data_IF_097984126384
#
_entry.id   IF_097984126384
#
_cell.length_a   1.000
_cell.length_b   1.000
_cell.length_c   1.000
_cell.angle_alpha   90.00
_cell.angle_beta   90.00
_cell.angle_gamma   90.00
#
_symmetry.space_group_name_H-M   'P 1'
#
loop_
_entity.id
_entity.type
_entity.pdbx_description
1 polymer ?
#
# COMPACT_ATOMS: atom_id res chain seq x y z
N UNK A 1 39.33 -0.56 -13.91
CA UNK A 1 37.71 -0.01 -13.93
C UNK A 1 36.66 -0.92 -14.39
N UNK A 2 35.84 -1.27 -14.26
CA UNK A 2 34.52 -2.08 -14.45
C UNK A 2 33.25 -1.15 -14.94
N UNK A 3 33.19 -1.48 -16.15
CA UNK A 3 31.63 -0.35 -16.59
C UNK A 3 30.48 -0.72 -16.29
N UNK A 4 29.77 -1.12 -15.60
CA UNK A 4 28.80 -1.43 -15.16
C UNK A 4 27.25 -0.53 -15.39
N UNK A 5 26.95 -0.74 -16.54
CA UNK A 5 25.83 -0.26 -17.44
C UNK A 5 24.68 -1.57 -17.14
N UNK A 6 23.62 -1.09 -16.49
CA UNK A 6 21.98 -2.01 -15.96
C UNK A 6 21.78 -2.43 -17.20
N UNK A 7 22.01 -3.67 -17.44
CA UNK A 7 21.70 -4.37 -18.52
C UNK A 7 20.20 -5.04 -18.85
N UNK A 8 19.91 -4.32 -19.61
CA UNK A 8 18.42 -3.96 -20.30
C UNK A 8 17.59 -5.38 -20.53
N UNK A 9 18.42 -6.43 -21.22
CA UNK A 9 17.36 -7.32 -20.92
C UNK A 9 17.61 -8.21 -20.00
N UNK A 10 18.29 -8.02 -19.01
CA UNK A 10 18.12 -8.93 -17.51
C UNK A 10 16.72 -8.27 -16.43
N UNK A 11 16.50 -6.97 -17.10
CA UNK A 11 15.54 -6.34 -16.43
C UNK A 11 14.06 -6.77 -17.07
N UNK A 12 13.99 -6.87 -18.84
CA UNK A 12 12.92 -7.19 -19.59
C UNK A 12 12.75 -8.81 -18.82
N UNK A 13 13.80 -9.52 -18.77
CA UNK A 13 13.52 -11.46 -18.14
C UNK A 13 12.89 -11.37 -17.14
N UNK A 14 13.25 -10.26 -16.14
CA UNK A 14 12.67 -10.09 -15.10
C UNK A 14 10.95 -9.82 -15.04
N UNK A 15 11.03 -8.58 -15.57
CA UNK A 15 9.51 -7.88 -15.79
C UNK A 15 8.56 -9.23 -16.47
N UNK A 16 9.60 -10.07 -17.46
CA UNK A 16 8.30 -11.23 -18.24
C UNK A 16 7.92 -12.41 -17.05
N UNK A 17 9.15 -12.54 -16.19
CA UNK A 17 8.68 -13.76 -15.15
C UNK A 17 7.64 -13.18 -13.96
N UNK A 18 8.38 -12.56 -13.63
CA UNK A 18 7.55 -12.06 -12.57
C UNK A 18 5.46 -11.58 -12.99
N UNK A 19 5.43 -11.31 -14.09
CA UNK A 19 3.87 -11.50 -15.03
C UNK A 19 3.41 -12.29 -15.10
N UNK A 20 4.38 -13.80 -15.27
CA UNK A 20 3.95 -15.33 -15.41
C UNK A 20 3.59 -15.83 -14.19
N UNK A 21 4.37 -15.75 -13.14
CA UNK A 21 4.03 -16.16 -11.78
C UNK A 21 2.71 -15.27 -11.12
N UNK A 22 2.64 -14.41 -11.55
CA UNK A 22 1.09 -13.44 -10.73
C UNK A 22 -0.04 -14.11 -11.59
N UNK A 23 -0.33 -14.42 -12.87
CA UNK A 23 -1.09 -15.13 -14.14
C UNK A 23 -1.16 -16.12 -13.01
N UNK A 24 -0.28 -17.47 -12.97
CA UNK A 24 -0.36 -18.82 -12.54
C UNK A 24 -0.39 -18.78 -10.89
N UNK A 25 -0.35 -17.46 -10.36
CA UNK A 25 -0.72 -17.79 -8.74
C UNK A 25 -2.52 -17.34 -8.93
N UNK A 26 -2.98 -16.27 -10.01
CA UNK A 26 -4.29 -15.92 -10.16
C UNK A 26 -4.71 -17.31 -10.98
N UNK A 27 -4.48 -18.32 -11.40
CA UNK A 27 -4.84 -19.12 -11.54
C UNK A 27 -5.24 -20.17 -10.97
N UNK A 28 -4.66 -20.56 -9.97
CA UNK A 28 -4.61 -21.25 -8.54
C UNK A 28 -5.00 -20.57 -7.71
N UNK A 29 -5.51 -19.01 -6.79
CA UNK A 29 -6.37 -18.34 -6.68
C UNK A 29 -8.06 -18.46 -6.94
N UNK A 30 -8.02 -18.27 -8.69
CA UNK A 30 -9.38 -18.67 -9.19
C UNK A 30 -10.16 -20.45 -8.74
N UNK A 31 -9.18 -21.67 -9.03
CA UNK A 31 -8.98 -22.85 -8.98
C UNK A 31 -9.42 -23.07 -7.68
N UNK A 32 -9.50 -22.35 -6.11
CA UNK A 32 -9.13 -22.32 -5.29
C UNK A 32 -10.88 -22.16 -4.85
N UNK A 33 -10.96 -20.97 -5.30
CA UNK A 33 -12.11 -20.14 -4.93
C UNK A 33 -12.98 -19.83 -6.26
N UNK A 34 -14.11 -20.70 -6.92
CA UNK A 34 -14.49 -20.26 -7.86
C UNK A 34 -15.49 -19.32 -7.59
N UNK A 35 -15.98 -18.28 -8.43
CA UNK A 35 -16.50 -16.96 -8.10
C UNK A 35 -18.08 -17.61 -7.81
N UNK A 36 -18.68 -17.61 -6.88
CA UNK A 36 -19.77 -17.59 -7.08
C UNK A 36 -20.16 -15.93 -6.52
N UNK A 37 -20.83 -15.69 -7.67
CA UNK A 37 -21.66 -14.54 -8.04
C UNK A 37 -23.13 -14.85 -7.96
N UNK A 38 -23.80 -14.02 -7.02
CA UNK A 38 -24.89 -13.21 -7.14
C UNK A 38 -24.90 -12.05 -6.40
N UNK A 39 -24.29 -10.62 -6.91
CA UNK A 39 -24.79 -9.68 -6.42
C UNK A 39 -24.57 -8.43 -7.51
N UNK A 40 -25.85 -8.22 -8.14
CA UNK A 40 -25.44 -6.91 -8.99
C UNK A 40 -25.57 -5.85 -7.92
N UNK A 41 -24.48 -5.09 -8.11
CA UNK A 41 -23.84 -3.87 -8.52
C UNK A 41 -23.07 -3.23 -9.07
N UNK A 42 -23.69 -2.50 -10.05
CA UNK A 42 -23.21 -1.74 -10.97
C UNK A 42 -22.33 -0.92 -10.27
N UNK A 43 -20.53 -0.92 -10.24
CA UNK A 43 -19.62 -0.21 -10.10
C UNK A 43 -18.30 -0.26 -10.55
N UNK A 44 -17.99 0.00 -11.45
CA UNK A 44 -16.26 -0.42 -12.08
C UNK A 44 -15.53 0.21 -10.56
N UNK A 45 -15.51 -0.78 -10.13
CA UNK A 45 -14.27 0.07 -8.96
C UNK A 45 -13.09 -1.18 -9.06
N UNK A 46 -12.35 -0.90 -9.80
CA UNK A 46 -10.93 -1.93 -9.68
C UNK A 46 -10.61 -1.82 -8.45
N UNK A 47 -11.14 -2.96 -7.23
CA UNK A 47 -11.05 -3.30 -6.03
C UNK A 47 -9.95 -4.34 -6.09
N UNK A 48 -8.83 -3.39 -5.87
CA UNK A 48 -7.89 -4.22 -5.43
C UNK A 48 -8.11 -5.00 -4.06
N UNK A 49 -7.94 -6.63 -4.11
CA UNK A 49 -8.38 -7.39 -2.63
C UNK A 49 -7.61 -6.55 -1.63
N UNK A 50 -8.37 -6.35 -0.39
CA UNK A 50 -7.85 -6.41 0.66
C UNK A 50 -6.93 -7.45 1.29
N UNK A 51 -6.41 -8.05 0.64
CA UNK A 51 -5.87 -9.41 1.40
C UNK A 51 -4.35 -9.19 1.08
N UNK A 52 -3.90 -9.08 -0.40
CA UNK A 52 -2.30 -9.28 -0.48
C UNK A 52 -1.44 -8.25 -0.95
N UNK A 53 -1.40 -6.77 0.29
CA UNK A 53 -0.70 -5.83 0.29
C UNK A 53 0.80 -6.50 0.53
N UNK A 54 1.67 -7.06 -0.98
CA UNK A 54 2.94 -7.25 -0.96
C UNK A 54 3.53 -6.06 -0.18
N UNK A 55 4.78 -6.74 0.69
CA UNK A 55 5.46 -5.50 1.43
C UNK A 55 5.61 -3.88 0.64
N UNK A 56 6.15 -4.74 -0.69
CA UNK A 56 6.18 -3.66 -1.54
C UNK A 56 5.46 -2.60 -1.86
N UNK A 57 3.88 -3.39 -1.77
CA UNK A 57 2.96 -2.23 -2.48
C UNK A 57 2.77 -1.35 -1.27
N UNK A 58 2.93 -2.09 0.03
CA UNK A 58 2.50 -0.99 1.09
C UNK A 58 3.90 0.28 1.80
N UNK A 59 4.67 -0.19 0.76
CA UNK A 59 5.89 0.73 1.25
C UNK A 59 6.16 2.09 0.11
N UNK A 60 5.16 1.20 -1.11
CA UNK A 60 5.05 2.06 -1.88
C UNK A 60 4.06 3.41 -1.73
N UNK A 61 2.81 3.05 -1.16
CA UNK A 61 1.69 3.57 -0.53
C UNK A 61 2.02 4.51 0.79
N UNK A 62 3.16 3.89 1.64
CA UNK A 62 3.96 4.96 2.73
C UNK A 62 4.80 5.62 2.12
N UNK A 63 5.45 5.40 0.98
CA UNK A 63 6.25 6.67 0.61
C UNK A 63 5.76 7.44 -0.62
N UNK A 64 4.33 7.43 -1.30
CA UNK A 64 3.77 8.48 -1.82
C UNK A 64 2.94 9.31 -0.53
N UNK A 65 2.49 8.45 0.77
CA UNK A 65 2.05 9.74 1.74
C UNK A 65 3.74 10.41 2.42
N UNK A 66 4.55 10.17 2.58
CA UNK A 66 5.68 10.95 3.18
C UNK A 66 6.08 11.65 2.16
N UNK A 67 6.28 11.44 0.83
CA UNK A 67 6.76 12.65 -0.57
C UNK A 67 5.10 13.80 0.46
N UNK A 68 4.25 13.18 0.47
CA UNK A 68 3.29 14.50 0.23
C UNK A 68 2.83 15.53 1.60
N UNK A 69 3.81 14.44 2.57
CA UNK A 69 4.08 15.48 4.01
C UNK A 69 5.63 16.59 3.62
N UNK A 70 6.75 15.92 3.02
CA UNK A 70 7.56 16.62 2.24
C UNK A 70 7.54 17.87 1.30
N UNK A 71 6.78 18.01 0.33
CA UNK A 71 5.85 18.27 -0.33
C UNK A 71 5.31 19.74 0.24
N UNK A 72 4.42 19.24 1.42
CA UNK A 72 3.78 20.39 1.78
C UNK A 72 4.70 21.42 2.88
N UNK A 73 6.35 20.60 3.12
CA UNK A 73 7.21 21.74 3.46
C UNK A 73 8.05 22.43 2.25
N UNK A 74 8.38 21.50 1.16
CA UNK A 74 8.92 22.42 0.15
C UNK A 74 7.91 21.80 -1.19
N UNK A 75 7.05 22.59 -1.25
CA UNK A 75 6.45 21.93 -2.84
C UNK A 75 6.90 22.70 -3.82
N UNK A 76 7.96 22.82 -4.31
CA UNK A 76 8.05 23.00 -5.78
C UNK A 76 10.03 21.91 -6.27
N UNK A 77 10.00 21.29 -5.03
CA UNK A 77 11.77 20.91 -5.06
C UNK A 77 11.40 19.65 -5.09
N UNK A 78 11.88 19.26 -5.95
CA UNK A 78 12.32 17.45 -6.45
C UNK A 78 13.27 17.05 -4.73
N UNK A 79 12.21 16.00 -4.49
CA UNK A 79 12.66 15.20 -2.86
C UNK A 79 13.44 13.69 -2.90
N UNK A 80 14.66 13.77 -2.53
CA UNK A 80 15.36 12.69 -2.77
C UNK A 80 14.80 11.47 -1.87
N UNK A 81 14.01 10.36 -2.52
CA UNK A 81 13.92 9.34 -1.81
C UNK A 81 14.90 8.42 -1.29
N UNK A 82 16.37 8.17 -1.14
CA UNK A 82 16.92 7.90 -0.24
C UNK A 82 16.48 7.83 0.95
N UNK A 83 16.48 9.30 1.50
CA UNK A 83 16.13 9.65 3.05
C UNK A 83 14.51 8.91 3.32
N UNK A 84 13.79 8.81 2.64
CA UNK A 84 13.24 7.66 2.99
C UNK A 84 13.03 6.59 3.62
N UNK A 85 14.03 5.87 2.88
CA UNK A 85 14.60 4.19 3.08
C UNK A 85 15.56 4.75 4.37
N UNK A 86 16.03 5.49 4.70
CA UNK A 86 17.26 5.78 6.04
C UNK A 86 16.10 5.64 6.65
N UNK A 87 15.04 7.11 6.82
CA UNK A 87 14.21 7.52 7.97
C UNK A 87 13.39 6.22 7.94
N UNK A 88 12.82 5.39 7.54
CA UNK A 88 12.39 4.18 7.71
C UNK A 88 12.71 2.76 8.30
N UNK A 89 14.18 2.89 8.03
CA UNK A 89 14.92 1.99 8.31
C UNK A 89 14.99 0.58 7.16
N UNK A 90 14.60 1.12 6.15
CA UNK A 90 14.31 0.23 4.81
C UNK A 90 15.49 0.01 4.52
N UNK A 91 16.21 -0.91 5.07
CA UNK A 91 17.59 -1.19 5.02
C UNK A 91 17.82 -2.46 3.74
N UNK A 92 16.87 -3.25 2.72
CA UNK A 92 16.54 -4.11 2.17
C UNK A 92 16.02 -3.41 0.85
N UNK A 93 15.74 -2.16 1.14
CA UNK A 93 14.98 -1.34 -0.03
C UNK A 93 15.96 -0.27 -0.83
N UNK A 94 15.42 -0.61 -2.52
CA UNK A 94 16.53 -0.26 -3.29
C UNK A 94 15.59 1.53 -3.58
N UNK A 95 16.27 2.83 -2.94
CA UNK A 95 15.39 3.87 -3.36
C UNK A 95 15.15 4.22 -4.79
N UNK A 96 16.04 4.11 -5.51
CA UNK A 96 15.63 3.72 -7.04
C UNK A 96 15.06 2.68 -7.86
N UNK A 97 14.86 1.96 -6.94
CA UNK A 97 13.38 0.53 -7.66
C UNK A 97 12.07 1.50 -7.07
N UNK A 98 12.00 1.74 -6.12
CA UNK A 98 10.65 2.12 -5.47
C UNK A 98 10.48 3.91 -6.25
N UNK A 99 11.39 4.60 -6.28
CA UNK A 99 11.27 5.48 -7.07
C UNK A 99 10.79 5.58 -8.54
N UNK A 100 11.34 4.42 -9.04
CA UNK A 100 10.88 3.82 -10.53
C UNK A 100 9.30 3.19 -10.55
N UNK A 101 9.77 2.32 -9.91
CA UNK A 101 8.36 1.96 -9.67
C UNK A 101 7.02 2.94 -9.61
N UNK A 102 6.93 3.67 -8.67
CA UNK A 102 6.00 4.90 -8.34
C UNK A 102 5.97 5.76 -10.37
N UNK A 103 7.58 6.05 -10.56
CA UNK A 103 7.23 6.31 -12.00
C UNK A 103 6.52 5.64 -12.87
N UNK A 104 6.86 4.28 -13.41
CA UNK A 104 5.75 3.24 -13.58
C UNK A 104 4.66 3.55 -14.03
N UNK A 105 4.23 3.88 -12.17
CA UNK A 105 2.64 4.40 -12.57
C UNK A 105 1.86 5.33 -12.68
N UNK A 106 2.75 6.18 -13.21
CA UNK A 106 2.89 7.76 -13.49
C UNK A 106 2.45 8.81 -11.92
N UNK A 107 2.86 8.08 -11.01
CA UNK A 107 2.33 8.72 -9.74
C UNK A 107 3.58 9.80 -9.26
N UNK A 108 4.60 10.03 -9.63
CA UNK A 108 6.22 10.47 -9.99
C UNK A 108 6.70 10.72 -11.11
N UNK A 109 7.71 11.71 -10.61
CA UNK A 109 8.69 12.28 -12.11
C UNK A 109 10.03 11.99 -11.71
N UNK A 110 10.76 11.21 -12.29
CA UNK A 110 12.25 10.92 -11.71
C UNK A 110 12.73 11.88 -12.57
N UNK A 111 13.79 13.21 -11.74
CA UNK A 111 14.39 14.19 -12.26
C UNK A 111 16.05 12.77 -12.66
N UNK A 112 15.98 12.59 -13.95
CA UNK A 112 17.06 12.14 -14.38
C UNK A 112 18.39 12.46 -14.52
N UNK A 113 19.29 12.58 -13.55
CA UNK A 113 20.52 13.03 -13.22
C UNK A 113 21.63 12.01 -13.47
N UNK A 114 22.28 11.97 -14.53
CA UNK A 114 23.22 10.89 -14.59
C UNK A 114 24.06 10.46 -13.26
N UNK A 115 23.50 9.70 -12.47
CA UNK A 115 24.31 9.28 -11.25
C UNK A 115 23.71 9.78 -9.97
N UNK A 116 23.34 10.36 -9.70
CA UNK A 116 22.58 10.62 -8.60
C UNK A 116 21.39 10.34 -7.78
N UNK A 117 21.22 10.89 -6.58
CA UNK A 117 19.73 10.28 -5.83
C UNK A 117 18.42 10.21 -6.14
N UNK A 118 17.71 9.30 -6.87
CA UNK A 118 16.49 9.11 -6.82
C UNK A 118 15.49 10.44 -6.41
N UNK A 119 15.71 11.32 -6.79
CA UNK A 119 14.88 12.74 -6.79
C UNK A 119 13.68 12.79 -8.22
N UNK A 120 12.63 12.94 -7.18
CA UNK A 120 11.65 12.69 -7.03
C UNK A 120 10.39 13.88 -7.25
N UNK A 121 9.43 14.33 -7.98
CA UNK A 121 8.59 15.38 -7.98
C UNK A 121 7.48 14.71 -8.23
N UNK A 122 6.28 14.91 -7.87
CA UNK A 122 4.82 14.57 -7.62
C UNK A 122 4.00 14.50 -8.56
N UNK A 123 3.61 14.29 -9.32
CA UNK A 123 2.25 14.29 -10.43
C UNK A 123 0.44 14.20 -9.73
N UNK A 124 0.27 14.60 -10.91
CA UNK A 124 -1.29 14.91 -10.37
C UNK A 124 -2.05 13.59 -10.08
N UNK A 125 -1.60 12.69 -11.13
CA UNK A 125 -1.95 11.10 -10.63
C UNK A 125 -1.42 10.55 -9.31
N UNK A 126 -0.34 11.48 -8.98
CA UNK A 126 0.18 10.43 -7.50
C UNK A 126 -0.39 11.79 -6.60
N UNK A 127 -0.83 12.81 -6.87
CA UNK A 127 -1.95 14.05 -5.80
C UNK A 127 -3.04 12.60 -5.74
N UNK A 128 -4.10 12.70 -6.70
CA UNK A 128 -5.27 11.87 -6.84
C UNK A 128 -4.83 10.51 -5.83
N UNK A 129 -3.87 9.91 -6.05
CA UNK A 129 -3.65 8.34 -5.31
C UNK A 129 -3.37 8.80 -3.95
N UNK A 130 -2.19 9.84 -3.29
CA UNK A 130 -2.83 9.89 -1.98
C UNK A 130 -4.02 10.29 -1.57
N UNK A 131 -4.90 11.46 -1.95
CA UNK A 131 -5.85 11.70 -2.11
C UNK A 131 -7.05 10.51 -1.49
N UNK A 132 -6.92 9.46 -2.22
CA UNK A 132 -7.58 8.32 -2.60
C UNK A 132 -7.08 7.02 -1.50
N UNK A 133 -5.58 7.53 -0.72
CA UNK A 133 -5.15 6.73 0.10
C UNK A 133 -5.34 6.98 1.59
N UNK A 134 -5.05 8.76 1.52
CA UNK A 134 -6.40 9.27 3.07
C UNK A 134 -7.42 9.13 3.42
N UNK A 135 -8.30 9.22 2.27
CA UNK A 135 -9.99 8.84 2.41
C UNK A 135 -10.05 7.01 2.65
N UNK A 136 -9.22 6.15 2.28
CA UNK A 136 -9.50 4.43 2.47
C UNK A 136 -8.86 4.50 4.29
N UNK A 137 -8.01 5.28 4.41
CA UNK A 137 -6.97 5.24 5.62
C UNK A 137 -8.57 6.12 7.09
N UNK A 138 -9.35 7.20 6.54
CA UNK A 138 -9.99 7.85 7.23
C UNK A 138 -11.41 6.15 7.79
N UNK A 139 -11.67 5.80 6.23
CA UNK A 139 -12.87 5.10 6.34
C UNK A 139 -12.46 3.88 7.01
N UNK A 140 -11.10 3.52 7.14
CA UNK A 140 -10.96 1.97 7.31
C UNK A 140 -10.44 2.15 9.07
N UNK A 141 -10.50 3.37 9.57
CA UNK A 141 -10.82 4.10 11.23
C UNK A 141 -11.61 4.44 11.73
N UNK A 142 -13.13 4.49 10.77
CA UNK A 142 -14.28 4.64 10.75
C UNK A 142 -14.85 3.11 10.81
N UNK A 143 -14.14 2.14 10.58
CA UNK A 143 -15.16 0.77 10.26
C UNK A 143 -14.62 0.41 11.41
N UNK A 144 -13.18 0.24 12.14
CA UNK A 144 -12.58 0.08 13.39
C UNK A 144 -13.62 0.36 14.45
N UNK A 145 -13.94 1.98 14.40
CA UNK A 145 -14.65 2.40 15.58
C UNK A 145 -15.86 1.72 15.82
N UNK A 146 -16.55 1.95 15.11
CA UNK A 146 -17.75 1.66 14.84
C UNK A 146 -18.07 0.05 14.95
N UNK A 147 -17.13 -1.17 14.79
CA UNK A 147 -16.86 -2.40 15.44
C UNK A 147 -16.30 -2.28 16.88
N UNK A 148 -15.35 -1.69 17.35
CA UNK A 148 -15.07 -1.30 18.39
C UNK A 148 -16.68 -0.93 19.57
N UNK A 149 -17.24 0.21 19.24
CA UNK A 149 -18.17 0.60 19.56
C UNK A 149 -19.10 -0.75 19.55
N UNK A 150 -19.80 -1.55 18.69
CA UNK A 150 -20.53 -2.57 18.90
C UNK A 150 -20.23 -3.34 19.52
N UNK A 151 -18.80 -4.28 19.96
CA UNK A 151 -18.27 -4.54 20.83
C UNK A 151 -18.96 -3.71 22.11
N UNK A 152 -18.59 -3.14 22.51
CA UNK A 152 -18.50 -2.51 23.88
C UNK A 152 -19.89 -2.48 23.90
N UNK A 153 -20.66 -2.00 23.34
CA UNK A 153 -22.44 -1.80 23.45
C UNK A 153 -22.80 -3.67 24.73
N UNK A 154 -22.14 -4.24 23.38
CA UNK A 154 -22.80 -6.17 23.59
C UNK A 154 -22.28 -6.39 24.20
N UNK A 155 -20.77 -6.08 24.99
CA UNK A 155 -20.47 -5.86 26.33
C UNK A 155 -21.33 -5.54 27.58
N UNK A 156 -21.72 -4.42 27.52
CA UNK A 156 -22.27 -3.56 28.88
C UNK A 156 -23.88 -4.34 28.81
N UNK A 157 -24.26 -4.47 27.66
CA UNK A 157 -25.64 -5.35 27.46
C UNK A 157 -25.63 -6.49 28.01
N UNK A 158 -24.81 -7.63 27.90
CA UNK A 158 -24.98 -9.28 27.84
C UNK A 158 -23.96 -9.27 29.53
N UNK A 159 -22.99 -7.60 30.24
CA UNK A 159 -22.77 -8.01 31.13
C UNK A 159 -23.27 -7.63 32.42
N UNK A 160 -24.25 -6.08 31.95
CA UNK A 160 -24.76 -6.08 33.23
C UNK A 160 -26.10 -6.92 33.08
N UNK A 161 -26.37 -7.94 32.27
CA UNK A 161 -27.07 -8.84 33.07
C UNK A 161 -26.98 -9.98 33.53
N UNK A 162 -25.98 -9.89 34.22
CA UNK A 162 -25.23 -10.81 34.60
C UNK A 162 -25.04 -10.45 36.36
N UNK A 163 -25.66 -11.26 37.13
CA UNK A 163 -26.36 -10.54 38.80
C UNK A 163 -24.86 -11.26 38.86
N UNK A 164 -23.80 -10.84 40.28
CA UNK A 164 -22.71 -11.49 40.78
C UNK A 164 -23.16 -12.55 41.40
N UNK A 165 -22.78 -13.92 40.72
CA UNK A 165 -23.09 -15.60 41.21
C UNK A 165 -22.36 -15.43 42.67
N UNK A 166 -23.72 -14.47 43.52
CA UNK A 166 -23.54 -14.85 45.03
C UNK A 166 -23.49 -16.30 45.77
N UNK A 167 -22.16 -16.91 45.40
CA UNK A 167 -22.58 -18.82 45.82
C UNK A 167 -21.98 -18.25 47.40
N UNK A 168 -23.17 -18.25 48.20
CA UNK A 168 -23.37 -18.30 49.43
C UNK A 168 -23.33 -19.93 49.27
N UNK A 169 -22.04 -20.76 50.03
CA UNK A 169 -22.22 -21.61 50.32
C UNK A 169 -22.76 -22.03 51.59
N UNK A 170 -23.69 -22.91 51.47
CA UNK A 170 -24.53 -23.62 52.58
C UNK A 170 -23.13 -24.85 52.42
#
# INVERSE_FOLDING_TARGET
MARNGINKRELDKWARNLVKETNKSLERAQRRNPPRVSAQLNATVSAIPAGEMTESSGNLARLLLWLDEQARQNPSHYIDVTRFVEEQQLHDEDASVLAFELEQRYMVTIARALGGTPDVHRTDAGRAEIHRLKKMRLDRAARLRYTMDAVHRWLFDTAGHQRPINRCWQ
#
